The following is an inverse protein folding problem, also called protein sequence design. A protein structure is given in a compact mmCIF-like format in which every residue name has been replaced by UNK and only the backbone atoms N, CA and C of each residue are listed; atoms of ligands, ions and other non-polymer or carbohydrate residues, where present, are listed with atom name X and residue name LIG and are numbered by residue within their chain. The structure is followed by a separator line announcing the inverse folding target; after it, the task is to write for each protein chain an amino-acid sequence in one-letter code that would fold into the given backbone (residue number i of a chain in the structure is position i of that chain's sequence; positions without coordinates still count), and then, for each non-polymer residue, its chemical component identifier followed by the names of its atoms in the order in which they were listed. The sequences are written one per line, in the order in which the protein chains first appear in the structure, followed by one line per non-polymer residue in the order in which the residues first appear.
data_IF_138003683314
#
_entry.id   IF_138003683314
#
_cell.length_a   1.000
_cell.length_b   1.000
_cell.length_c   1.000
_cell.angle_alpha   90.00
_cell.angle_beta   90.00
_cell.angle_gamma   90.00
#
_symmetry.space_group_name_H-M   'P 1'
#
loop_
_entity.id
_entity.type
_entity.pdbx_description
1 polymer ?
#
# COMPACT_ATOMS: atom_id res chain seq x y z
N UNK A 1 -1.28 22.85 -18.27
CA UNK A 1 -1.50 22.70 -16.96
C UNK A 1 -3.18 23.02 -16.69
N UNK A 2 -3.91 21.55 -16.25
CA UNK A 2 -5.50 22.18 -16.04
C UNK A 2 -5.46 23.15 -15.12
N UNK A 3 -6.34 24.24 -15.69
CA UNK A 3 -6.76 24.75 -14.57
C UNK A 3 -7.44 24.91 -13.24
N UNK A 4 -8.32 23.86 -13.24
CA UNK A 4 -8.77 22.83 -12.16
C UNK A 4 -7.90 22.71 -10.85
N UNK A 5 -6.27 21.82 -11.69
CA UNK A 5 -5.10 21.43 -10.88
C UNK A 5 -4.90 22.20 -10.17
N UNK A 6 -4.82 23.56 -10.77
CA UNK A 6 -3.86 24.96 -10.55
C UNK A 6 -5.03 25.45 -9.31
N UNK A 7 -5.95 25.41 -9.83
CA UNK A 7 -7.68 26.17 -8.39
C UNK A 7 -7.24 25.17 -6.80
N UNK A 8 -7.20 23.88 -7.59
CA UNK A 8 -7.42 23.07 -6.06
C UNK A 8 -5.96 22.76 -5.16
N UNK A 9 -4.51 23.01 -5.98
CA UNK A 9 -3.71 22.80 -5.13
C UNK A 9 -3.55 24.45 -4.37
N UNK A 10 -3.76 25.39 -5.38
CA UNK A 10 -3.74 26.90 -4.39
C UNK A 10 -4.77 26.73 -3.10
N UNK A 11 -5.31 26.21 -3.27
CA UNK A 11 -6.71 26.00 -2.14
C UNK A 11 -5.95 25.48 -0.93
N UNK A 12 -5.59 24.34 -1.56
CA UNK A 12 -4.93 23.13 0.08
C UNK A 12 -3.99 23.98 0.03
N UNK A 13 -2.82 24.40 -0.25
CA UNK A 13 -2.10 25.81 -0.26
C UNK A 13 -2.34 26.62 0.71
N UNK A 14 -3.38 27.53 0.69
CA UNK A 14 -3.80 28.27 1.80
C UNK A 14 -4.74 27.98 2.71
N UNK A 15 -4.97 27.04 2.97
CA UNK A 15 -5.81 26.23 3.71
C UNK A 15 -4.64 25.39 4.59
N UNK A 16 -3.74 25.13 3.93
CA UNK A 16 -2.45 24.62 4.90
C UNK A 16 -1.73 25.84 5.58
N UNK A 17 -1.32 26.45 4.38
CA UNK A 17 0.20 27.96 5.09
C UNK A 17 -0.66 28.86 5.89
N UNK A 18 -1.92 29.56 5.43
CA UNK A 18 -2.38 30.83 5.39
C UNK A 18 -3.54 30.02 6.96
N UNK A 19 -4.38 29.36 6.80
CA UNK A 19 -5.58 28.61 7.53
C UNK A 19 -4.94 28.05 8.52
N UNK A 20 -3.52 27.59 8.89
CA UNK A 20 -3.30 26.01 9.33
C UNK A 20 -4.17 25.28 9.93
N UNK A 21 -4.92 24.69 8.60
CA UNK A 21 -5.65 23.53 8.84
C UNK A 21 -4.99 21.83 7.93
N UNK A 22 -5.23 21.69 9.26
CA UNK A 22 -4.15 20.21 8.91
C UNK A 22 -5.26 19.40 8.31
N UNK A 23 -6.22 19.19 7.73
CA UNK A 23 -7.15 18.30 7.35
C UNK A 23 -7.97 19.07 6.37
N UNK A 24 -8.37 18.44 5.15
CA UNK A 24 -9.64 18.89 3.97
C UNK A 24 -10.29 17.63 3.80
N UNK A 25 -11.37 17.72 3.33
CA UNK A 25 -12.56 16.86 2.58
C UNK A 25 -11.56 16.53 1.46
N UNK A 26 -11.84 15.13 1.01
CA UNK A 26 -11.61 14.71 -0.45
C UNK A 26 -12.34 15.35 -1.20
N UNK A 27 -12.01 16.14 -2.35
CA UNK A 27 -12.84 16.70 -3.76
C UNK A 27 -13.87 15.44 -4.23
N UNK A 28 -12.93 14.65 -4.70
CA UNK A 28 -13.73 13.69 -5.80
C UNK A 28 -13.26 11.97 -5.70
N UNK A 29 -13.31 11.17 -6.52
CA UNK A 29 -13.07 9.87 -6.06
C UNK A 29 -13.62 9.30 -5.23
N UNK A 30 -12.90 7.50 -5.22
CA UNK A 30 -14.01 7.01 -4.28
C UNK A 30 -13.92 7.51 -2.89
N UNK A 31 -12.54 7.96 -2.26
CA UNK A 31 -12.83 8.38 -0.84
C UNK A 31 -13.14 9.73 -0.89
N UNK A 32 -14.23 10.28 -1.79
CA UNK A 32 -14.93 11.61 -1.15
C UNK A 32 -15.26 11.92 -0.10
N UNK A 33 -15.26 12.82 1.09
CA UNK A 33 -15.82 13.79 1.53
C UNK A 33 -15.07 12.95 2.90
N UNK A 34 -14.18 12.09 2.82
CA UNK A 34 -13.19 11.50 3.85
C UNK A 34 -12.07 12.60 4.37
N UNK A 35 -11.66 13.02 5.89
CA UNK A 35 -11.27 13.84 5.86
C UNK A 35 -9.70 13.32 5.55
N UNK A 36 -8.60 14.42 5.14
CA UNK A 36 -7.23 13.74 4.92
C UNK A 36 -6.58 15.12 5.16
N UNK A 37 -4.74 14.81 5.39
CA UNK A 37 -3.79 15.32 5.88
C UNK A 37 -3.50 16.49 5.06
N UNK A 38 -3.38 17.65 5.39
CA UNK A 38 -2.50 18.43 4.03
C UNK A 38 -1.27 18.69 3.99
N UNK A 39 -0.51 17.25 4.99
CA UNK A 39 0.65 17.37 4.50
C UNK A 39 1.39 16.30 3.50
N UNK A 40 0.26 15.21 3.08
CA UNK A 40 0.44 14.50 2.55
C UNK A 40 0.28 14.60 1.05
N UNK A 41 0.59 13.99 0.03
CA UNK A 41 0.43 14.17 -1.48
C UNK A 41 -1.17 14.74 -1.87
N UNK A 42 -1.19 15.94 -2.97
CA UNK A 42 -2.29 16.46 -2.82
C UNK A 42 -3.47 16.16 -3.35
N UNK A 43 -2.64 14.77 -4.10
CA UNK A 43 -3.75 14.19 -5.28
C UNK A 43 -4.72 13.24 -4.48
N UNK A 44 -4.10 12.85 -3.26
CA UNK A 44 -5.09 12.25 -2.02
C UNK A 44 -6.60 13.81 -2.04
N UNK A 45 -6.59 14.50 -1.66
CA UNK A 45 -6.86 15.41 -1.65
C UNK A 45 -8.10 15.78 -2.82
N UNK A 46 -7.74 15.93 -3.67
CA UNK A 46 -8.17 16.03 -5.27
C UNK A 46 -8.88 15.25 -5.84
N UNK A 47 -8.80 13.48 -4.97
CA UNK A 47 -9.11 12.22 -5.16
C UNK A 47 -8.68 11.81 -6.92
N UNK A 48 -7.40 11.94 -6.91
CA UNK A 48 -6.66 12.20 -8.06
C UNK A 48 -5.16 10.84 -7.62
N UNK A 49 -5.31 10.16 -6.40
CA UNK A 49 -4.37 9.69 -6.11
C UNK A 49 -4.77 8.07 -6.68
N UNK A 50 -3.93 7.24 -7.53
CA UNK A 50 -4.04 6.48 -8.08
C UNK A 50 -4.89 6.22 -9.61
N UNK A 51 -4.07 5.57 -10.82
CA UNK A 51 -5.45 5.46 -11.78
C UNK A 51 -6.70 4.34 -11.34
N UNK A 52 -7.90 5.30 -11.81
CA UNK A 52 -9.09 4.61 -11.70
C UNK A 52 -9.28 2.95 -12.15
N UNK A 53 -8.27 2.46 -13.00
CA UNK A 53 -8.44 0.97 -13.59
C UNK A 53 -8.14 -0.01 -12.17
N UNK A 54 -7.01 0.21 -11.59
CA UNK A 54 -6.45 -0.55 -10.47
C UNK A 54 -7.19 -0.86 -9.17
N UNK A 55 -7.81 1.02 -9.33
CA UNK A 55 -9.12 0.91 -8.04
C UNK A 55 -10.40 0.14 -8.40
N UNK A 56 -10.77 0.07 -9.69
CA UNK A 56 -11.80 -0.92 -10.43
C UNK A 56 -11.73 -1.92 -9.85
N UNK A 57 -10.54 -2.60 -10.66
CA UNK A 57 -9.97 -4.29 -9.89
C UNK A 57 -10.10 -4.62 -9.11
N UNK A 58 -9.30 -3.83 -7.72
CA UNK A 58 -9.59 -4.33 -6.58
C UNK A 58 -10.53 -4.48 -5.90
N UNK A 59 -11.90 -3.41 -6.15
CA UNK A 59 -13.34 -3.17 -5.60
C UNK A 59 -14.01 -4.13 -6.26
N UNK A 60 -14.16 -5.22 -7.61
CA UNK A 60 -14.69 -6.22 -7.63
C UNK A 60 -14.22 -7.46 -6.97
N UNK A 61 -13.01 -7.66 -6.62
CA UNK A 61 -12.46 -8.89 -5.89
C UNK A 61 -12.98 -8.19 -4.47
N UNK A 62 -13.14 -7.23 -3.74
CA UNK A 62 -13.79 -7.16 -2.44
C UNK A 62 -15.36 -7.58 -2.28
N UNK A 63 -15.54 -8.93 -1.03
CA UNK A 63 -16.28 -8.96 -0.13
C UNK A 63 -16.39 -8.35 0.35
N UNK A 64 -17.71 -8.67 1.30
CA UNK A 64 -17.83 -8.22 2.58
C UNK A 64 -17.30 -9.30 3.59
N UNK A 65 -17.07 -9.91 3.46
CA UNK A 65 -16.07 -10.81 4.57
C UNK A 65 -14.64 -11.05 4.28
N UNK A 66 -14.07 -10.80 3.20
CA UNK A 66 -12.97 -10.02 2.65
C UNK A 66 -11.61 -9.99 4.08
N UNK A 67 -10.77 -11.04 4.07
CA UNK A 67 -9.46 -10.75 4.86
C UNK A 67 -8.37 -9.94 3.43
N UNK A 68 -8.05 -8.87 3.63
CA UNK A 68 -7.07 -8.38 2.73
C UNK A 68 -6.07 -7.39 3.73
N UNK A 69 -4.89 -7.84 3.40
CA UNK A 69 -3.69 -7.49 3.78
C UNK A 69 -3.23 -6.37 3.01
N UNK A 70 -3.01 -5.37 3.33
CA UNK A 70 -2.52 -3.83 2.87
C UNK A 70 -1.03 -3.90 2.88
N UNK A 71 0.31 -4.05 2.27
CA UNK A 71 1.28 -4.00 2.76
C UNK A 71 1.81 -2.45 2.06
N UNK A 72 2.77 -2.01 2.95
CA UNK A 72 3.02 -0.71 2.44
C UNK A 72 1.74 0.21 2.50
N UNK A 73 0.81 0.24 3.66
CA UNK A 73 -0.43 1.00 3.85
C UNK A 73 -0.12 2.23 3.49
N UNK A 74 0.93 2.76 4.03
CA UNK A 74 1.35 4.21 3.74
C UNK A 74 0.32 4.91 5.04
N UNK A 75 -0.43 6.25 4.68
CA UNK A 75 -1.52 6.74 5.12
C UNK A 75 -2.54 5.91 5.04
N UNK A 76 -2.74 5.34 4.53
CA UNK A 76 -4.09 4.42 4.75
C UNK A 76 -5.05 4.31 3.51
N UNK A 77 -4.45 4.84 2.13
CA UNK A 77 -5.58 5.12 0.87
C UNK A 77 -6.50 3.52 0.88
N UNK A 78 -5.80 2.22 0.65
CA UNK A 78 -6.46 0.95 0.16
C UNK A 78 -6.85 0.48 1.05
N UNK A 79 -6.72 0.66 2.59
CA UNK A 79 -7.51 0.47 3.72
C UNK A 79 -8.35 1.06 4.01
N UNK A 80 -8.82 2.64 3.72
CA UNK A 80 -9.92 3.38 3.48
C UNK A 80 -10.83 2.86 1.97
N UNK A 81 -10.51 2.82 1.36
CA UNK A 81 -11.40 2.11 0.03
C UNK A 81 -11.46 0.94 0.21
N UNK A 82 -10.90 -0.15 1.00
CA UNK A 82 -11.40 -1.54 1.30
C UNK A 82 -12.82 -1.79 2.30
N UNK A 83 -12.61 -1.12 3.25
CA UNK A 83 -12.99 -0.54 4.36
C UNK A 83 -14.64 -0.13 4.21
N UNK A 84 -14.94 0.25 2.89
CA UNK A 84 -16.28 0.79 2.27
C UNK A 84 -17.11 -0.58 1.97
N UNK A 85 -16.25 -1.53 1.44
CA UNK A 85 -16.88 -3.12 1.15
C UNK A 85 -16.73 -3.89 2.09
N UNK A 86 -15.86 -4.03 2.48
CA UNK A 86 -15.62 -5.10 3.81
C UNK A 86 -16.30 -5.10 5.12
N UNK A 87 -17.35 -5.59 5.58
CA UNK A 87 -18.24 -5.62 6.50
C UNK A 87 -17.79 -6.05 7.87
N UNK A 88 -17.62 -7.67 7.17
CA UNK A 88 -17.91 -8.53 8.41
C UNK A 88 -16.50 -9.31 7.88
N UNK A 89 -15.57 -8.81 7.03
CA UNK A 89 -13.72 -9.32 6.87
C UNK A 89 -12.92 -8.69 7.67
N UNK A 90 -11.78 -8.23 7.75
CA UNK A 90 -10.78 -7.80 8.22
C UNK A 90 -9.55 -7.07 7.28
N UNK A 91 -9.11 -5.99 7.56
CA UNK A 91 -8.11 -5.10 6.77
C UNK A 91 -6.87 -5.02 7.79
N UNK A 92 -5.77 -5.82 7.36
CA UNK A 92 -4.58 -5.98 8.20
C UNK A 92 -3.44 -5.03 7.58
N UNK A 93 -3.68 -3.38 7.50
CA UNK A 93 -2.90 -2.51 7.37
C UNK A 93 -1.54 -2.54 7.96
N UNK A 94 -0.19 -2.72 7.17
CA UNK A 94 1.32 -2.72 7.54
C UNK A 94 2.11 -1.91 7.25
N UNK A 95 2.16 -1.07 8.35
CA UNK A 95 3.48 0.11 7.47
C UNK A 95 4.35 0.35 8.59
N UNK A 96 5.46 0.72 8.23
CA UNK A 96 6.64 0.41 9.40
C UNK A 96 6.97 1.88 9.13
N UNK A 97 6.68 2.60 8.67
CA UNK A 97 7.19 4.49 8.66
C UNK A 97 6.43 4.87 10.02
N UNK A 98 7.01 5.26 11.05
CA UNK A 98 6.51 6.17 12.05
C UNK A 98 5.47 7.46 12.51
N UNK A 99 6.48 8.30 11.33
CA UNK A 99 5.19 9.47 10.34
C UNK A 99 4.17 9.07 9.75
N UNK A 100 4.52 7.89 8.72
CA UNK A 100 2.77 7.52 7.69
C UNK A 100 2.05 6.98 8.96
N UNK A 101 2.39 6.44 10.00
CA UNK A 101 1.54 5.39 11.16
C UNK A 101 0.64 6.35 11.93
N UNK A 102 1.20 7.83 12.25
CA UNK A 102 1.05 8.76 12.73
C UNK A 102 0.01 9.57 12.15
N UNK A 103 0.15 9.64 10.56
CA UNK A 103 -1.10 10.03 9.74
C UNK A 103 -2.47 9.04 9.87
N UNK A 104 -1.67 7.83 9.60
CA UNK A 104 -2.80 7.59 9.10
C UNK A 104 -3.91 7.20 10.71
N UNK A 105 -2.99 6.63 11.62
CA UNK A 105 -3.75 6.97 12.89
C UNK A 105 -5.15 8.08 12.67
N UNK A 106 -4.38 9.25 12.62
CA UNK A 106 -4.87 10.40 12.68
C UNK A 106 -6.25 10.65 11.65
N UNK A 107 -6.20 10.08 10.57
CA UNK A 107 -7.15 9.56 9.08
C UNK A 107 -8.02 8.55 9.98
N UNK A 108 -7.66 7.64 10.59
CA UNK A 108 -8.66 6.67 11.11
C UNK A 108 -9.65 7.13 12.53
N UNK A 109 -8.94 8.25 13.19
CA UNK A 109 -9.78 9.42 13.68
C UNK A 109 -10.68 9.99 13.57
N UNK A 110 -10.22 10.49 12.79
CA UNK A 110 -11.00 12.25 11.81
C UNK A 110 -12.23 11.45 10.68
N UNK A 111 -12.27 10.08 11.22
CA UNK A 111 -13.41 9.40 9.96
C UNK A 111 -13.45 8.24 10.44
N UNK A 112 -13.54 8.14 11.88
CA UNK A 112 -14.00 7.07 12.75
C UNK A 112 -15.64 7.25 12.52
N UNK A 113 -16.68 7.64 12.38
CA UNK A 113 -18.31 7.83 11.64
C UNK A 113 -18.28 7.06 10.75
N UNK A 114 -17.02 6.98 9.53
CA UNK A 114 -17.34 6.60 8.12
C UNK A 114 -16.67 4.98 8.00
N UNK A 115 -16.11 4.47 9.23
CA UNK A 115 -15.41 3.70 9.50
C UNK A 115 -16.30 2.47 9.73
N UNK A 116 -16.22 1.59 8.79
CA UNK A 116 -17.52 0.05 8.84
C UNK A 116 -16.94 -0.75 9.99
N UNK A 117 -17.30 -0.95 11.24
CA UNK A 117 -17.44 -2.14 12.01
C UNK A 117 -15.99 -1.95 12.53
N UNK A 118 -14.74 -0.86 12.55
CA UNK A 118 -13.64 -1.13 13.09
C UNK A 118 -12.85 -1.91 12.62
N UNK A 119 -12.49 -2.67 11.50
CA UNK A 119 -12.03 -3.47 11.11
C UNK A 119 -10.69 -3.44 10.16
N UNK A 120 -10.06 -1.94 10.69
CA UNK A 120 -9.10 -2.08 9.96
C UNK A 120 -7.95 -1.81 10.93
N UNK A 121 -7.32 -2.52 11.50
CA UNK A 121 -5.97 -2.86 12.07
C UNK A 121 -4.74 -2.80 11.52
N UNK A 122 -4.19 -1.27 12.08
CA UNK A 122 -3.16 -0.87 11.61
C UNK A 122 -1.53 -1.69 12.33
N UNK A 123 -0.89 -2.08 11.77
CA UNK A 123 0.36 -3.49 12.36
C UNK A 123 1.42 -2.58 11.99
N UNK A 124 2.38 -1.67 13.18
CA UNK A 124 3.34 -0.89 13.03
C UNK A 124 5.16 -1.95 12.59
N UNK A 125 4.88 -2.90 11.94
CA UNK A 125 6.07 -3.40 11.18
C UNK A 125 6.04 -3.72 9.99
N UNK A 126 7.08 -3.91 9.16
CA UNK A 126 7.17 -4.14 7.67
C UNK A 126 7.37 -5.40 7.78
N UNK A 127 6.68 -5.94 6.10
CA UNK A 127 6.09 -7.60 5.48
C UNK A 127 7.65 -7.94 4.62
N UNK A 128 8.38 -8.98 5.36
CA UNK A 128 9.66 -9.05 4.41
C UNK A 128 9.50 -11.10 4.07
N UNK A 129 10.65 -11.40 3.87
CA UNK A 129 10.90 -12.67 3.88
C UNK A 129 10.78 -13.96 5.58
N UNK A 130 10.90 -12.75 6.79
CA UNK A 130 11.57 -13.67 7.72
C UNK A 130 10.94 -12.13 9.17
N UNK A 131 10.91 -12.89 10.57
CA UNK A 131 11.11 -11.81 11.27
C UNK A 131 12.49 -11.74 11.11
N UNK A 132 12.91 -10.26 11.13
CA UNK A 132 14.20 -9.63 11.06
C UNK A 132 13.85 -7.88 11.56
N UNK A 133 15.07 -7.65 11.82
CA UNK A 133 15.17 -5.99 11.58
C UNK A 133 15.31 -5.78 10.13
N UNK A 134 15.33 -4.51 9.45
CA UNK A 134 15.18 -4.29 8.13
C UNK A 134 15.27 -2.72 8.38
N UNK A 135 16.11 -2.22 7.26
CA UNK A 135 16.52 -1.08 7.20
C UNK A 135 15.65 0.47 5.87
N UNK A 136 15.53 0.97 6.08
CA UNK A 136 14.48 1.64 5.19
C UNK A 136 15.26 3.00 5.20
N UNK A 137 15.38 3.73 3.88
CA UNK A 137 16.15 5.08 3.71
C UNK A 137 15.08 5.97 4.33
N UNK A 138 15.49 7.00 5.25
CA UNK A 138 14.81 8.12 5.78
C UNK A 138 14.64 9.02 4.87
N UNK A 139 14.17 8.72 3.70
CA UNK A 139 14.23 9.73 2.37
C UNK A 139 12.83 10.93 3.03
N UNK A 140 13.30 12.25 3.38
CA UNK A 140 11.92 12.63 4.11
C UNK A 140 11.21 13.61 3.21
N UNK A 141 11.59 13.10 1.66
CA UNK A 141 10.47 13.99 0.61
C UNK A 141 9.22 12.18 0.67
N UNK A 142 8.34 12.54 1.48
CA UNK A 142 7.38 12.21 1.55
C UNK A 142 6.18 11.29 0.28
N UNK A 143 7.43 12.63 -1.01
CA UNK A 143 6.23 12.00 -2.45
C UNK A 143 6.69 10.89 -2.91
N UNK A 144 8.13 10.37 -2.64
CA UNK A 144 9.30 9.21 -3.15
C UNK A 144 9.39 8.58 -2.44
N UNK A 145 8.47 8.62 -1.33
CA UNK A 145 8.37 6.75 -0.50
C UNK A 145 9.68 6.77 0.34
N UNK A 146 9.99 5.85 1.27
CA UNK A 146 11.28 5.47 2.20
C UNK A 146 11.72 3.91 1.17
N UNK A 147 12.42 4.20 0.70
CA UNK A 147 13.09 2.80 -0.08
C UNK A 147 13.46 2.16 0.98
N UNK A 148 13.44 0.86 0.41
CA UNK A 148 14.19 -0.52 1.34
C UNK A 148 15.76 -0.56 0.59
N UNK A 149 16.38 -0.82 1.99
CA UNK A 149 17.88 -0.64 1.97
C UNK A 149 18.02 -2.07 2.35
N UNK A 150 18.59 -3.26 1.52
CA UNK A 150 19.03 -3.91 1.87
C UNK A 150 20.52 -4.05 2.92
N UNK A 151 20.55 -5.19 3.52
CA UNK A 151 21.17 -4.43 5.06
C UNK A 151 22.61 -5.42 4.57
N UNK A 152 23.05 -5.47 3.22
CA UNK A 152 24.28 -5.95 2.48
C UNK A 152 25.39 -4.67 2.56
N UNK A 153 24.59 -3.46 2.63
CA UNK A 153 25.77 -2.49 2.92
C UNK A 153 26.35 -2.37 3.64
N UNK A 154 27.96 -2.58 3.89
CA UNK A 154 28.66 -1.89 5.04
C UNK A 154 28.45 -1.03 5.66
N UNK A 155 28.03 -0.11 5.54
CA UNK A 155 27.81 1.81 5.79
C UNK A 155 26.39 2.01 5.31
N UNK A 156 25.39 1.90 6.15
CA UNK A 156 24.01 2.53 6.25
C UNK A 156 24.28 4.25 6.21
N UNK A 157 23.57 4.80 5.63
CA UNK A 157 22.83 6.30 5.35
C UNK A 157 22.92 6.68 6.72
N UNK A 158 23.25 7.86 6.96
CA UNK A 158 23.28 8.53 8.38
C UNK A 158 21.78 8.71 8.48
N UNK A 159 20.58 8.73 7.46
CA UNK A 159 19.53 9.33 7.90
C UNK A 159 18.25 7.87 7.47
N UNK A 160 19.05 6.47 8.10
CA UNK A 160 18.54 5.07 7.87
C UNK A 160 17.49 5.04 8.98
N UNK A 161 16.58 4.55 9.11
CA UNK A 161 15.40 3.75 9.67
C UNK A 161 15.49 2.42 9.92
N UNK A 162 15.90 2.01 11.31
CA UNK A 162 15.65 0.40 11.59
C UNK A 162 13.97 -0.11 12.11
N UNK A 163 13.39 -1.13 11.41
CA UNK A 163 12.29 -1.21 11.62
C UNK A 163 11.74 -3.04 11.90
N UNK A 164 10.95 -3.45 12.71
CA UNK A 164 11.38 -4.77 12.70
C UNK A 164 10.06 -5.21 11.14
N UNK A 165 10.31 -6.41 11.27
CA UNK A 165 9.86 -6.78 9.98
C UNK A 165 9.42 -8.38 10.03
N UNK A 166 8.23 -8.80 9.21
CA UNK A 166 7.95 -10.41 10.00
C UNK A 166 6.99 -11.01 8.58
N UNK A 167 6.85 -11.54 8.20
CA UNK A 167 6.63 -12.83 6.79
C UNK A 167 5.26 -13.49 6.98
N UNK A 168 4.55 -13.12 5.95
CA UNK A 168 3.53 -13.74 5.87
C UNK A 168 2.68 -14.83 6.80
N UNK A 169 3.88 -15.60 5.95
CA UNK A 169 3.56 -16.89 6.36
C UNK A 169 3.53 -17.20 8.88
N UNK A 170 4.75 -16.36 8.92
CA UNK A 170 4.54 -16.56 10.29
C UNK A 170 3.57 -15.98 10.54
N UNK A 171 3.00 -14.75 10.32
CA UNK A 171 1.66 -13.92 11.06
C UNK A 171 0.82 -14.97 10.68
N UNK A 172 0.59 -15.86 10.04
CA UNK A 172 -0.80 -16.62 9.84
C UNK A 172 -0.53 -17.81 11.03
N UNK A 173 0.42 -18.12 11.44
CA UNK A 173 1.37 -19.19 12.21
C UNK A 173 1.01 -18.61 13.68
N UNK A 174 0.63 -17.34 13.62
CA UNK A 174 0.70 -16.56 15.11
C UNK A 174 -0.38 -16.02 14.79
N UNK A 175 -1.40 -16.58 14.51
CA UNK A 175 -3.16 -16.37 14.57
C UNK A 175 -3.45 -15.25 13.55
N UNK A 176 -3.12 -14.62 12.58
CA UNK A 176 -3.53 -13.48 11.67
C UNK A 176 -4.43 -14.47 10.64
N UNK A 177 -6.28 -14.29 10.24
CA UNK A 177 -6.54 -14.96 9.64
C UNK A 177 -6.14 -14.65 8.14
N UNK A 178 -6.22 -15.72 7.37
CA UNK A 178 -5.58 -16.29 5.69
C UNK A 178 -5.95 -14.87 5.00
N UNK A 179 -5.31 -14.49 4.25
CA UNK A 179 -5.49 -13.13 3.22
C UNK A 179 -6.28 -13.55 2.06
N UNK A 180 -7.51 -13.43 1.52
CA UNK A 180 -8.15 -13.53 0.03
C UNK A 180 -7.13 -13.02 -0.30
N UNK A 181 -6.75 -11.42 -0.06
CA UNK A 181 -6.62 -10.70 -1.17
C UNK A 181 -5.36 -10.25 -0.22
N UNK A 182 -3.82 -9.49 -1.50
CA UNK A 182 -2.78 -9.24 -0.79
C UNK A 182 -2.54 -7.82 -1.73
N UNK A 183 -2.23 -6.71 -1.06
CA UNK A 183 -1.71 -5.65 -1.90
C UNK A 183 -0.12 -6.04 -1.12
N UNK A 184 0.49 -5.65 -2.51
CA UNK A 184 2.00 -5.64 -2.05
C UNK A 184 2.71 -4.52 -2.57
N UNK A 185 3.05 -3.12 -1.96
CA UNK A 185 3.53 -2.50 -2.55
C UNK A 185 4.73 -1.49 -1.30
N UNK A 186 5.75 -2.38 -1.39
CA UNK A 186 6.30 -1.86 0.09
C UNK A 186 7.93 -1.48 -0.84
N UNK A 187 8.04 -0.44 -1.76
CA UNK A 187 9.07 0.33 -1.98
C UNK A 187 10.62 -0.91 -2.48
N UNK A 188 10.65 -1.27 -2.79
CA UNK A 188 11.41 -2.54 -3.70
C UNK A 188 12.27 -3.85 -2.87
N UNK A 189 11.01 -3.75 -1.55
CA UNK A 189 11.15 -5.24 -0.97
C UNK A 189 10.22 -6.24 -1.35
N UNK A 190 9.46 -6.30 -2.51
CA UNK A 190 8.19 -7.33 -3.21
C UNK A 190 8.95 -8.71 -3.58
N UNK A 191 10.07 -8.94 -3.78
CA UNK A 191 10.40 -10.10 -3.70
C UNK A 191 10.73 -11.10 -1.92
N UNK A 192 11.18 -10.22 -1.22
CA UNK A 192 11.39 -10.29 -0.21
C UNK A 192 10.04 -11.06 0.68
N UNK A 193 8.96 -10.23 0.52
CA UNK A 193 7.65 -10.38 0.85
C UNK A 193 6.93 -11.62 0.20
N UNK A 194 7.22 -11.57 -1.42
CA UNK A 194 7.33 -12.93 -2.16
C UNK A 194 7.82 -13.93 -1.21
N UNK A 195 8.70 -14.40 -1.13
CA UNK A 195 9.38 -15.40 -0.12
C UNK A 195 9.30 -15.50 0.96
N UNK A 196 8.64 -14.53 1.84
CA UNK A 196 7.91 -14.78 3.09
C UNK A 196 6.44 -14.89 3.03
N UNK A 197 6.02 -15.85 1.94
CA UNK A 197 4.69 -16.10 1.97
C UNK A 197 4.65 -17.25 1.25
N UNK A 198 5.45 -18.31 1.10
CA UNK A 198 5.49 -19.10 -0.15
C UNK A 198 4.36 -20.36 0.08
N UNK A 199 4.19 -20.68 1.95
CA UNK A 199 3.27 -21.03 1.98
C UNK A 199 1.74 -20.62 2.25
N UNK A 200 1.39 -19.18 2.31
CA UNK A 200 0.21 -19.06 1.74
C UNK A 200 -0.08 -18.77 0.50
N UNK A 201 1.16 -18.83 -0.46
CA UNK A 201 1.16 -18.33 -1.89
C UNK A 201 0.43 -20.08 -2.35
N UNK A 202 1.20 -20.84 -1.89
CA UNK A 202 0.87 -22.51 -2.56
C UNK A 202 -0.43 -23.13 -1.97
N UNK A 203 -0.79 -22.61 -0.71
CA UNK A 203 -1.62 -23.37 -0.36
C UNK A 203 -3.13 -22.62 -0.16
N UNK A 204 -2.62 -21.36 0.49
CA UNK A 204 -4.39 -20.82 0.04
C UNK A 204 -5.00 -19.45 -0.76
N UNK A 205 -3.32 -19.34 -2.07
CA UNK A 205 -3.36 -18.40 -3.01
C UNK A 205 -4.39 -17.79 -3.87
N UNK A 206 -4.00 -16.13 -2.17
CA UNK A 206 -4.70 -15.42 -2.34
C UNK A 206 -4.36 -14.24 -4.08
N UNK A 207 -5.73 -13.39 -4.28
CA UNK A 207 -5.31 -12.80 -5.30
C UNK A 207 -4.28 -11.56 -4.82
N UNK A 208 -3.34 -11.53 -5.82
CA UNK A 208 -2.42 -10.10 -5.41
C UNK A 208 -2.58 -8.81 -6.20
N UNK A 209 -2.61 -7.74 -5.54
CA UNK A 209 -1.74 -6.14 -6.74
C UNK A 209 -0.73 -6.19 -5.93
N UNK A 210 0.32 -5.90 -6.88
CA UNK A 210 1.63 -6.23 -7.33
C UNK A 210 1.90 -4.99 -7.71
N UNK A 211 2.81 -3.60 -6.74
CA UNK A 211 3.53 -2.91 -7.53
C UNK A 211 4.64 -3.34 -7.57
N UNK A 212 5.96 -3.10 -8.38
CA UNK A 212 6.89 -3.60 -8.62
C UNK A 212 7.47 -2.02 -8.67
N UNK A 213 9.08 -1.85 -8.19
CA UNK A 213 10.09 -0.94 -8.10
C UNK A 213 11.25 -0.90 -8.43
N UNK A 214 10.83 -1.16 -9.85
CA UNK A 214 12.55 -1.08 -10.42
C UNK A 214 13.38 0.06 -10.37
N UNK A 215 12.80 1.07 -10.08
CA UNK A 215 13.50 2.33 -10.01
C UNK A 215 14.35 2.35 -8.48
N UNK A 216 13.90 1.48 -7.48
CA UNK A 216 14.59 1.36 -6.51
C UNK A 216 15.52 0.40 -6.75
N UNK A 217 15.64 -1.02 -7.13
CA UNK A 217 15.52 -2.03 -6.79
C UNK A 217 15.37 -2.54 -8.40
N UNK A 218 17.19 -2.36 -9.38
CA UNK A 218 16.89 -2.87 -10.74
C UNK A 218 16.39 -4.87 -10.65
N UNK A 219 15.88 -4.93 -11.86
CA UNK A 219 15.39 -6.46 -12.01
C UNK A 219 14.26 -6.85 -11.00
N UNK A 220 14.01 -6.09 -10.23
CA UNK A 220 13.07 -6.76 -9.29
C UNK A 220 11.83 -7.37 -9.28
N UNK A 221 11.44 -6.50 -10.51
CA UNK A 221 9.92 -6.79 -11.49
C UNK A 221 10.01 -8.09 -11.93
N UNK A 222 10.98 -8.41 -12.98
CA UNK A 222 11.15 -9.62 -13.57
C UNK A 222 11.41 -11.38 -12.64
N UNK A 223 12.24 -10.97 -11.19
CA UNK A 223 11.86 -11.52 -10.31
C UNK A 223 10.50 -11.90 -9.69
N UNK A 224 10.11 -10.99 -9.84
CA UNK A 224 8.55 -11.33 -9.02
C UNK A 224 7.61 -11.81 -9.57
N UNK A 225 8.04 -11.16 -11.29
CA UNK A 225 7.29 -11.96 -11.80
C UNK A 225 7.51 -13.72 -12.56
N UNK A 226 8.55 -13.79 -12.19
CA UNK A 226 9.06 -15.20 -12.74
C UNK A 226 8.59 -16.31 -11.44
N UNK A 227 8.86 -15.72 -10.22
CA UNK A 227 8.60 -16.47 -8.90
C UNK A 227 7.10 -16.81 -8.78
N UNK A 228 5.71 -15.60 -9.04
CA UNK A 228 4.62 -15.96 -9.43
C UNK A 228 4.43 -17.17 -10.33
N UNK A 229 4.64 -16.52 -11.76
CA UNK A 229 4.56 -17.61 -12.38
C UNK A 229 4.80 -19.30 -12.30
N UNK A 230 5.96 -19.49 -11.75
CA UNK A 230 6.45 -20.57 -10.92
C UNK A 230 5.47 -21.18 -10.03
N UNK A 231 4.58 -20.39 -9.08
CA UNK A 231 3.96 -20.66 -8.16
C UNK A 231 2.65 -20.68 -8.96
N UNK A 232 2.47 -20.71 -10.12
CA UNK A 232 0.68 -21.32 -11.05
C UNK A 232 0.45 -19.63 -10.92
N UNK A 233 0.48 -18.74 -10.68
CA UNK A 233 -0.43 -17.66 -10.92
C UNK A 233 0.05 -17.06 -12.55
N UNK A 234 -1.61 -16.10 -12.40
CA UNK A 234 -1.14 -15.01 -13.79
C UNK A 234 -1.40 -14.30 -13.67
N UNK A 235 -0.56 -13.68 -14.35
CA UNK A 235 -0.59 -11.58 -14.11
C UNK A 235 -1.44 -11.32 -15.24
N UNK A 236 -1.77 -10.14 -14.90
CA UNK A 236 -2.12 -8.92 -16.12
C UNK A 236 -1.89 -7.99 -15.51
N UNK A 237 -1.04 -6.83 -16.20
CA UNK A 237 0.03 -6.05 -16.31
C UNK A 237 -1.61 -4.80 -16.30
N UNK A 238 -1.24 -3.98 -15.49
CA UNK A 238 -1.77 -2.78 -15.61
C UNK A 238 -1.30 -1.64 -16.11
N UNK A 239 -1.96 -1.23 -16.86
CA UNK A 239 -1.64 -0.03 -17.42
C UNK A 239 -1.89 1.42 -16.80
N UNK A 240 -1.43 1.90 -15.82
CA UNK A 240 -1.10 2.78 -15.11
C UNK A 240 -1.04 4.12 -15.61
N UNK A 241 -1.98 4.96 -15.94
CA UNK A 241 -1.37 6.47 -16.50
C UNK A 241 -0.55 7.37 -15.38
N UNK A 242 -0.01 7.17 -14.34
CA UNK A 242 1.02 7.05 -13.52
C UNK A 242 2.67 6.92 -13.90
N UNK A 243 2.73 6.40 -15.12
CA UNK A 243 4.22 6.49 -16.26
C UNK A 243 5.16 7.50 -16.16
N UNK A 244 4.40 8.43 -15.16
CA UNK A 244 5.33 9.68 -15.07
C UNK A 244 6.88 9.07 -14.09
N UNK A 245 6.94 8.23 -13.62
CA UNK A 245 8.42 7.63 -12.69
C UNK A 245 8.54 6.08 -14.05
N UNK A 246 9.55 6.19 -14.80
CA UNK A 246 10.15 5.01 -15.16
C UNK A 246 10.44 3.76 -14.42
N UNK A 247 10.00 2.49 -14.40
CA UNK A 247 10.76 1.12 -13.65
C UNK A 247 9.54 0.96 -12.37
N UNK A 248 8.26 2.03 -11.98
CA UNK A 248 7.07 1.30 -11.72
C UNK A 248 6.05 0.53 -12.31
N UNK A 249 5.36 -0.64 -12.38
CA UNK A 249 4.78 -1.45 -12.59
C UNK A 249 3.82 -2.08 -11.57
N UNK A 250 2.19 -1.87 -12.11
CA UNK A 250 1.62 -2.54 -11.47
C UNK A 250 0.98 -4.13 -12.21
N UNK A 251 0.64 -5.19 -11.54
CA UNK A 251 0.31 -6.46 -11.76
C UNK A 251 -0.75 -6.23 -10.92
N UNK A 252 -2.05 -7.27 -11.60
CA UNK A 252 -2.81 -8.21 -11.11
C UNK A 252 -2.55 -9.60 -10.90
N UNK A 253 -2.38 -10.10 -10.15
CA UNK A 253 -2.09 -12.05 -9.94
C UNK A 253 -3.24 -12.48 -9.65
N UNK A 254 -3.38 -13.84 -9.91
CA UNK A 254 -4.47 -14.35 -9.95
C UNK A 254 -3.89 -15.91 -10.57
N UNK A 255 -3.92 -16.92 -9.48
CA UNK A 255 -3.99 -18.07 -9.69
C UNK A 255 -4.64 -19.01 -10.37
N UNK A 256 -4.00 -19.95 -11.43
CA UNK A 256 -4.82 -20.06 -12.62
C UNK A 256 -5.84 -21.49 -11.93
N UNK A 257 -5.85 -22.15 -10.77
CA UNK A 257 -7.31 -22.63 -10.23
C UNK A 257 -8.35 -21.76 -9.57
N UNK A 258 -8.16 -20.38 -9.88
CA UNK A 258 -9.42 -19.30 -9.75
C UNK A 258 -10.18 -18.82 -10.73
N UNK A 259 -9.62 -19.10 -12.03
CA UNK A 259 -9.95 -18.71 -13.43
C UNK A 259 -11.19 -19.63 -13.99
N UNK A 260 -11.22 -20.74 -13.13
CA UNK A 260 -12.41 -21.52 -13.85
C UNK A 260 -13.69 -21.53 -13.21
#
# INVERSE_FOLDING_TARGET
MDILNFIQNYYIKINRYIFNRKFLKIFAGPLKGYKWNTSTNYDYIKGKYEDGETQIEIKEWLKHDTVFYDLGANVGYYSFLANQIITNGIIYAFEPIPENVAIFKSHLKLNDKRILNKNIHLCQFAVSAKEQTVVFSNNRNLAEGNTYIKSSLHKLPSDSLEVKSNSIDNLIENGYRIPDIIKIDVEGAEYDVLLGAIKTLEIHKPKLLLATHDCHVPGIKDKCIQFLKVKGYILKHMDSSAKLIGGLDDYLAVHANQLT
#
